data_IF_624621312622
#
_entry.id   IF_624621312622
#
_cell.length_a   1.000
_cell.length_b   1.000
_cell.length_c   1.000
_cell.angle_alpha   90.00
_cell.angle_beta   90.00
_cell.angle_gamma   90.00
#
_symmetry.space_group_name_H-M   'P 1'
#
loop_
_entity.id
_entity.type
_entity.pdbx_description
1 polymer ?
#
# COMPACT_ATOMS: atom_id res chain seq x y z
N UNK A 1 21.00 13.47 1.33
CA UNK A 1 22.22 12.79 1.21
C UNK A 1 22.11 11.94 0.96
N UNK A 2 22.17 11.36 -0.28
CA UNK A 2 22.85 9.62 -0.64
C UNK A 2 24.38 9.67 -0.91
N UNK A 3 25.02 8.41 -0.35
CA UNK A 3 26.76 8.77 -0.76
C UNK A 3 26.69 7.80 -2.07
N UNK A 4 27.96 8.47 -2.81
CA UNK A 4 28.03 7.90 -3.98
C UNK A 4 27.95 6.43 -4.70
N UNK A 5 27.65 5.68 -3.73
CA UNK A 5 27.05 4.03 -4.21
C UNK A 5 25.39 4.08 -4.81
N UNK A 6 24.88 4.98 -4.29
CA UNK A 6 23.59 5.03 -5.10
C UNK A 6 22.22 4.52 -3.99
N UNK A 7 23.30 4.11 -2.86
CA UNK A 7 22.40 3.22 -1.71
C UNK A 7 21.62 4.81 -0.12
N UNK A 8 20.30 4.57 -0.42
CA UNK A 8 19.96 5.24 0.71
C UNK A 8 20.99 5.15 1.90
N UNK A 9 21.85 6.36 2.26
CA UNK A 9 22.68 6.39 3.47
C UNK A 9 21.59 6.02 4.98
N UNK A 10 21.68 4.82 5.12
CA UNK A 10 21.21 4.01 6.47
C UNK A 10 22.09 5.07 7.55
N UNK A 11 21.73 6.19 7.79
CA UNK A 11 22.40 6.62 9.16
C UNK A 11 21.97 6.32 10.08
N UNK A 12 20.65 5.40 10.25
CA UNK A 12 20.33 4.97 11.51
C UNK A 12 21.08 3.91 12.17
N UNK A 13 22.00 3.00 11.33
CA UNK A 13 22.22 2.05 12.08
C UNK A 13 23.92 1.69 12.03
N UNK A 14 24.67 2.46 11.68
CA UNK A 14 25.92 2.62 12.06
C UNK A 14 26.08 2.77 13.71
N UNK A 15 25.47 3.36 14.53
CA UNK A 15 25.26 3.58 15.79
C UNK A 15 25.33 2.34 16.69
N UNK A 16 24.72 1.35 16.21
CA UNK A 16 23.87 0.19 17.24
C UNK A 16 24.70 -1.38 16.80
N UNK A 17 25.96 -1.38 16.33
CA UNK A 17 26.24 -2.76 15.99
C UNK A 17 27.27 -3.12 17.00
N UNK A 18 27.49 -2.25 17.97
CA UNK A 18 28.67 -3.18 18.96
C UNK A 18 28.57 -1.93 20.27
N UNK A 19 28.01 -3.29 21.33
CA UNK A 19 28.30 -3.25 23.07
C UNK A 19 27.05 -4.06 23.29
N UNK A 20 27.50 -5.40 22.89
CA UNK A 20 27.13 -6.11 24.38
C UNK A 20 28.68 -6.37 24.65
N UNK A 21 28.41 -6.46 26.25
CA UNK A 21 28.97 -6.44 26.99
C UNK A 21 30.10 -5.32 27.36
N UNK A 22 30.26 -4.15 27.90
CA UNK A 22 31.43 -3.73 29.07
C UNK A 22 31.02 -3.59 30.04
N UNK A 23 31.87 -3.92 30.82
CA UNK A 23 32.22 -3.40 32.58
C UNK A 23 30.80 -4.28 33.28
N UNK A 24 30.15 -5.07 33.54
CA UNK A 24 29.11 -5.45 34.15
C UNK A 24 27.75 -4.74 33.95
N UNK A 25 27.51 -3.78 33.14
CA UNK A 25 26.15 -3.00 32.75
C UNK A 25 25.68 -3.88 32.53
N UNK A 26 24.32 -4.40 33.02
CA UNK A 26 23.31 -4.57 32.34
C UNK A 26 22.28 -3.55 31.73
N UNK A 27 22.86 -3.41 30.44
CA UNK A 27 22.03 -2.76 29.07
C UNK A 27 20.68 -3.43 28.41
N UNK A 28 19.96 -2.75 28.50
CA UNK A 28 18.74 -3.25 27.68
C UNK A 28 19.12 -4.09 25.97
N UNK A 29 18.77 -4.99 25.70
CA UNK A 29 18.82 -5.59 24.41
C UNK A 29 17.77 -4.94 23.09
N UNK A 30 18.85 -3.99 22.99
CA UNK A 30 18.35 -3.45 22.13
C UNK A 30 18.25 -3.87 20.37
N UNK A 31 18.94 -4.66 20.52
CA UNK A 31 18.85 -5.39 19.26
C UNK A 31 17.57 -6.11 18.89
N UNK A 32 16.79 -6.86 19.89
CA UNK A 32 15.76 -7.73 20.09
C UNK A 32 14.43 -6.23 19.48
N UNK A 33 14.70 -5.44 20.98
CA UNK A 33 13.69 -4.07 20.81
C UNK A 33 13.98 -3.16 19.07
N UNK A 34 15.03 -3.00 18.54
CA UNK A 34 14.87 -2.38 17.60
C UNK A 34 14.27 -3.15 15.83
N UNK A 35 14.68 -4.45 16.29
CA UNK A 35 14.09 -5.28 14.90
C UNK A 35 12.22 -4.97 15.49
N UNK A 36 11.84 -4.53 16.89
CA UNK A 36 10.63 -4.56 16.91
C UNK A 36 9.81 -2.93 16.78
N UNK A 37 11.12 -1.91 16.73
CA UNK A 37 10.80 -0.55 16.46
C UNK A 37 10.45 -0.38 14.84
N UNK A 38 11.87 -1.29 14.21
CA UNK A 38 12.00 -1.09 12.90
C UNK A 38 10.43 -1.51 12.09
N UNK A 39 9.87 -2.57 13.06
CA UNK A 39 8.52 -3.17 12.16
C UNK A 39 7.35 -2.86 12.49
N UNK A 40 7.09 -1.32 13.43
CA UNK A 40 6.23 -1.28 13.95
C UNK A 40 6.03 0.06 14.11
N UNK A 41 6.97 0.92 13.33
CA UNK A 41 7.22 2.63 12.49
C UNK A 41 7.16 2.84 13.66
N UNK A 42 7.61 3.10 15.61
CA UNK A 42 7.41 3.82 16.52
C UNK A 42 8.71 5.06 16.26
N UNK A 43 8.32 6.28 16.27
CA UNK A 43 8.91 7.46 16.89
C UNK A 43 10.03 6.98 17.59
N UNK A 44 11.55 7.73 17.84
CA UNK A 44 12.68 7.79 18.90
C UNK A 44 12.12 8.42 20.44
N UNK A 45 10.96 9.33 20.01
CA UNK A 45 9.96 10.00 20.48
C UNK A 45 9.49 9.24 21.87
N UNK A 46 8.82 8.41 20.89
CA UNK A 46 7.26 7.72 20.74
C UNK A 46 8.30 6.48 21.78
N UNK A 47 9.46 6.25 21.43
CA UNK A 47 10.41 4.88 22.33
C UNK A 47 10.36 5.64 23.53
N UNK A 48 10.92 6.34 23.85
CA UNK A 48 11.70 7.07 25.00
C UNK A 48 10.29 7.21 26.37
N UNK A 49 9.31 8.00 25.46
CA UNK A 49 8.09 8.05 25.98
C UNK A 49 7.72 6.87 27.01
N UNK A 50 7.33 5.79 25.94
CA UNK A 50 6.77 3.89 26.57
C UNK A 50 8.21 4.19 27.40
N UNK A 51 9.19 4.11 27.50
CA UNK A 51 10.14 3.49 28.01
C UNK A 51 10.02 4.29 29.77
N UNK A 52 9.82 5.42 29.99
CA UNK A 52 9.54 6.67 30.79
C UNK A 52 8.35 5.40 31.27
N UNK A 53 7.28 6.07 30.67
CA UNK A 53 5.61 5.61 31.01
C UNK A 53 5.24 4.09 31.36
N UNK A 54 6.51 2.91 31.08
CA UNK A 54 6.75 1.45 32.01
C UNK A 54 7.62 1.38 33.34
N UNK A 55 8.87 2.73 32.95
CA UNK A 55 8.99 2.82 34.23
C UNK A 55 8.30 3.33 35.24
N UNK A 56 7.40 4.19 35.22
CA UNK A 56 7.23 4.85 35.88
C UNK A 56 5.61 3.91 36.58
N UNK A 57 5.40 3.27 35.71
CA UNK A 57 4.45 2.11 36.44
C UNK A 57 5.17 0.83 37.52
N UNK A 58 6.06 0.38 36.63
CA UNK A 58 7.02 -0.37 37.65
C UNK A 58 7.05 0.19 38.33
N UNK A 59 7.90 1.20 38.65
CA UNK A 59 8.32 1.28 40.06
C UNK A 59 7.51 1.82 41.20
N UNK A 60 6.24 2.11 40.51
CA UNK A 60 4.95 2.84 41.33
C UNK A 60 4.87 2.80 42.54
N UNK A 61 4.49 2.87 43.75
CA UNK A 61 5.02 2.88 44.97
C UNK A 61 6.17 2.65 45.72
N UNK A 62 7.63 2.54 44.85
CA UNK A 62 8.69 2.84 45.42
C UNK A 62 9.64 3.83 44.97
N UNK A 63 9.41 4.43 44.11
CA UNK A 63 10.38 5.65 43.38
C UNK A 63 9.51 6.46 42.26
N UNK A 64 9.31 7.69 42.78
CA UNK A 64 8.95 8.65 41.64
C UNK A 64 9.82 9.03 40.36
N UNK A 65 9.74 8.05 39.13
CA UNK A 65 10.94 8.02 38.47
C UNK A 65 10.50 9.15 37.53
N UNK A 66 11.66 9.89 36.86
CA UNK A 66 11.75 11.32 36.13
C UNK A 66 12.07 11.08 35.26
N UNK A 67 13.38 9.69 34.69
CA UNK A 67 13.43 9.58 33.59
C UNK A 67 14.57 8.25 33.61
N UNK A 68 14.69 8.26 32.25
CA UNK A 68 15.85 6.76 32.68
C UNK A 68 16.84 7.12 31.23
N UNK A 69 18.27 7.27 32.27
CA UNK A 69 19.29 7.14 31.03
C UNK A 69 19.82 6.20 30.89
N UNK A 70 19.46 5.77 29.36
CA UNK A 70 19.66 4.87 28.59
C UNK A 70 20.72 4.36 28.75
N UNK A 71 22.14 5.32 27.98
CA UNK A 71 23.90 5.38 28.14
C UNK A 71 24.28 4.47 29.17
N UNK A 72 23.89 4.46 30.47
CA UNK A 72 23.88 4.86 31.86
C UNK A 72 23.67 3.46 32.38
N UNK A 73 22.09 2.75 32.17
CA UNK A 73 21.29 2.19 32.55
C UNK A 73 20.90 2.54 33.72
N UNK A 74 20.86 3.82 34.35
CA UNK A 74 20.31 4.34 35.52
C UNK A 74 18.85 5.20 35.19
N UNK A 75 17.97 4.81 36.31
CA UNK A 75 17.10 5.51 36.69
C UNK A 75 17.35 6.40 37.65
N UNK A 76 16.51 8.24 37.37
CA UNK A 76 16.44 8.78 38.14
C UNK A 76 14.96 8.70 38.67
N UNK A 77 15.15 9.80 39.96
CA UNK A 77 13.75 9.54 40.64
C UNK A 77 13.94 10.64 41.41
N UNK A 78 13.05 11.13 41.93
CA UNK A 78 12.55 12.22 42.99
C UNK A 78 12.53 11.74 44.83
N UNK A 79 13.41 12.36 45.18
CA UNK A 79 13.58 12.09 46.36
C UNK A 79 12.57 12.87 47.57
N UNK A 80 11.84 12.48 48.67
CA UNK A 80 11.53 13.46 49.32
C UNK A 80 11.79 14.75 49.58
N UNK A 81 13.24 15.45 49.50
CA UNK A 81 13.57 16.57 49.77
C UNK A 81 13.33 17.26 49.07
N UNK A 82 12.92 17.03 47.14
CA UNK A 82 12.89 17.81 46.20
C UNK A 82 14.09 17.69 45.03
N UNK A 83 14.84 16.04 45.55
CA UNK A 83 16.34 16.36 44.86
C UNK A 83 16.27 14.69 44.22
N UNK A 84 17.27 15.28 43.39
CA UNK A 84 17.46 13.79 42.09
C UNK A 84 18.10 12.52 42.73
N UNK A 85 17.57 11.43 43.09
CA UNK A 85 18.32 10.61 43.46
C UNK A 85 18.50 9.66 42.01
N UNK A 86 19.75 8.60 41.78
CA UNK A 86 20.14 7.70 40.75
C UNK A 86 19.95 6.88 41.28
N UNK A 87 19.31 5.21 40.56
CA UNK A 87 19.71 4.17 40.61
C UNK A 87 19.68 3.01 40.01
N UNK A 88 21.03 2.30 39.79
CA UNK A 88 20.98 1.17 39.04
C UNK A 88 19.91 -0.04 39.41
N UNK A 89 18.96 -0.71 38.54
CA UNK A 89 18.28 -1.91 39.15
C UNK A 89 18.94 -2.88 39.35
N UNK A 90 18.40 -3.86 40.20
CA UNK A 90 19.30 -5.36 40.15
C UNK A 90 18.95 -5.70 38.58
N UNK A 91 19.65 -6.96 38.36
CA UNK A 91 19.74 -8.25 37.48
C UNK A 91 18.25 -8.31 37.32
N UNK A 92 17.65 -9.20 38.50
CA UNK A 92 16.37 -9.71 38.24
C UNK A 92 15.13 -8.05 38.17
N UNK A 93 15.32 -7.14 38.75
CA UNK A 93 13.93 -6.07 38.49
C UNK A 93 14.22 -5.41 37.06
N UNK A 94 15.45 -5.66 36.54
CA UNK A 94 15.51 -5.05 35.18
C UNK A 94 15.42 -5.90 34.13
N UNK A 95 15.24 -6.92 34.37
CA UNK A 95 14.99 -8.19 33.30
C UNK A 95 13.35 -8.01 33.23
N UNK A 96 12.65 -8.37 34.88
CA UNK A 96 11.39 -8.06 34.83
C UNK A 96 10.53 -6.75 34.15
N UNK A 97 11.15 -5.47 34.70
CA UNK A 97 11.00 -4.06 33.92
C UNK A 97 11.23 -4.68 32.12
N UNK A 98 12.27 -5.35 31.86
CA UNK A 98 12.33 -5.23 30.16
C UNK A 98 11.01 -6.58 29.79
N UNK A 99 10.65 -7.32 30.37
CA UNK A 99 8.92 -7.37 30.16
C UNK A 99 8.38 -7.23 30.37
N UNK A 100 7.95 -6.63 31.26
CA UNK A 100 6.72 -5.07 31.14
C UNK A 100 6.48 -4.08 29.41
N UNK A 101 8.14 -3.88 29.50
CA UNK A 101 8.81 -3.18 27.84
C UNK A 101 7.98 -3.57 27.01
N UNK A 102 8.58 -4.86 26.92
CA UNK A 102 8.14 -5.82 25.49
C UNK A 102 6.39 -5.87 25.60
N UNK A 103 5.34 -6.45 26.35
CA UNK A 103 4.37 -6.50 26.41
C UNK A 103 4.05 -5.37 26.19
N UNK A 104 3.94 -3.96 26.82
CA UNK A 104 3.22 -3.10 26.11
C UNK A 104 3.66 -2.73 24.64
N UNK A 105 5.07 -2.92 24.25
CA UNK A 105 5.11 -2.72 22.66
C UNK A 105 4.59 -3.85 22.01
N UNK A 106 3.93 -4.66 22.65
CA UNK A 106 3.49 -6.37 22.04
C UNK A 106 1.86 -5.10 21.97
N UNK A 107 1.08 -4.97 23.34
CA UNK A 107 -0.01 -4.23 23.34
C UNK A 107 -0.31 -2.95 22.18
N UNK A 108 0.61 -2.17 22.09
CA UNK A 108 0.69 -0.94 20.61
C UNK A 108 0.26 -1.86 19.29
N UNK A 109 1.63 -2.72 19.33
CA UNK A 109 1.18 -3.49 17.84
C UNK A 109 -0.14 -3.66 17.52
N UNK A 110 -0.60 -4.68 17.84
CA UNK A 110 -1.85 -5.35 18.19
C UNK A 110 -2.89 -4.27 18.19
N UNK A 111 -3.05 -2.88 18.94
CA UNK A 111 -3.72 -2.13 18.81
C UNK A 111 -3.87 -1.29 17.21
N UNK A 112 -2.41 -0.97 16.67
CA UNK A 112 -2.18 -0.54 15.35
C UNK A 112 -2.29 -1.83 14.33
N UNK A 113 -2.45 -3.20 14.48
CA UNK A 113 -2.51 -3.91 13.56
C UNK A 113 -4.37 -3.93 13.49
N UNK A 114 -5.19 -3.99 14.39
CA UNK A 114 -6.18 -3.75 14.34
C UNK A 114 -6.87 -2.48 13.57
N UNK A 115 -6.29 -1.20 14.01
CA UNK A 115 -6.86 0.03 13.27
C UNK A 115 -6.35 0.09 12.12
N UNK A 116 -5.44 -0.84 11.46
CA UNK A 116 -5.30 -0.87 10.01
C UNK A 116 -5.54 -2.03 9.02
N UNK A 117 -6.17 -3.10 9.80
CA UNK A 117 -7.22 -3.62 9.66
C UNK A 117 -8.46 -3.42 9.01
N UNK A 118 -9.20 -2.36 10.09
CA UNK A 118 -10.31 -1.94 9.78
C UNK A 118 -10.49 -0.96 8.46
N UNK A 119 -9.35 -0.31 8.58
CA UNK A 119 -9.12 1.06 7.83
C UNK A 119 -8.57 0.28 6.32
N UNK A 120 -8.27 -0.91 6.21
CA UNK A 120 -7.81 -1.39 5.24
C UNK A 120 -9.47 -2.13 4.85
N UNK A 121 -9.93 -2.90 5.30
CA UNK A 121 -11.11 -3.08 4.77
C UNK A 121 -12.34 -2.20 4.47
N UNK A 122 -12.34 -1.11 4.83
CA UNK A 122 -13.18 0.05 4.20
C UNK A 122 -12.48 0.29 3.22
N UNK A 123 -11.25 0.64 3.55
CA UNK A 123 -10.65 0.82 1.64
C UNK A 123 -10.69 0.19 0.70
N UNK A 124 -10.74 -1.36 0.66
CA UNK A 124 -11.38 -2.43 -0.40
C UNK A 124 -12.54 -2.31 -0.58
N UNK A 125 -13.48 -2.36 0.48
CA UNK A 125 -15.36 -1.96 0.52
C UNK A 125 -15.10 -0.59 -0.96
N UNK A 126 -14.69 0.56 -0.36
CA UNK A 126 -13.88 2.10 -0.91
C UNK A 126 -13.95 1.94 -2.38
N UNK A 127 -12.87 0.89 -2.48
CA UNK A 127 -12.39 1.29 -3.79
C UNK A 127 -12.88 0.39 -4.69
N UNK A 128 -13.86 -0.42 -4.32
CA UNK A 128 -15.13 -1.11 -5.36
C UNK A 128 -14.37 -2.05 -5.78
N UNK A 129 -14.81 -3.63 -6.35
CA UNK A 129 -14.27 -4.47 -7.36
C UNK A 129 -12.74 -4.39 -8.24
N UNK A 130 -11.91 -4.07 -7.25
CA UNK A 130 -10.55 -4.94 -7.62
C UNK A 130 -9.77 -4.39 -8.97
N UNK A 131 -10.66 -3.20 -9.67
CA UNK A 131 -9.99 -2.76 -10.90
C UNK A 131 -10.05 -1.23 -10.65
N UNK A 132 -8.94 -0.40 -10.92
CA UNK A 132 -9.02 0.98 -10.43
C UNK A 132 -8.49 1.63 -11.85
N UNK A 133 -8.66 2.94 -12.43
CA UNK A 133 -8.05 3.73 -13.76
C UNK A 133 -6.99 4.66 -13.02
N UNK A 134 -5.85 4.34 -13.62
CA UNK A 134 -4.70 5.26 -12.84
C UNK A 134 -4.00 5.90 -14.14
N UNK A 135 -3.32 6.82 -13.79
CA UNK A 135 -2.92 7.88 -14.72
C UNK A 135 -1.33 7.50 -14.92
N UNK A 136 -0.55 7.08 -15.53
CA UNK A 136 1.01 7.38 -15.32
C UNK A 136 1.28 8.69 -14.91
N UNK A 137 2.26 8.50 -14.02
CA UNK A 137 2.74 9.83 -13.19
C UNK A 137 4.19 9.40 -13.00
N UNK A 138 4.94 8.31 -13.10
CA UNK A 138 6.27 8.30 -13.21
C UNK A 138 6.84 7.16 -13.47
N UNK A 139 7.96 6.86 -14.35
CA UNK A 139 8.13 5.87 -14.92
C UNK A 139 9.71 5.97 -13.93
N UNK A 140 9.97 4.77 -13.03
CA UNK A 140 11.11 4.05 -12.20
C UNK A 140 11.49 3.09 -13.01
N UNK A 141 12.91 2.48 -12.21
CA UNK A 141 14.06 1.30 -13.00
C UNK A 141 12.86 0.72 -12.44
N UNK A 142 11.92 0.15 -11.74
CA UNK A 142 11.84 -1.26 -11.39
C UNK A 142 10.57 -1.50 -11.85
N UNK A 143 9.46 -0.18 -12.07
CA UNK A 143 8.31 -0.45 -12.34
C UNK A 143 7.39 1.25 -12.52
N UNK A 144 6.62 1.62 -12.52
CA UNK A 144 5.71 2.69 -13.33
C UNK A 144 4.79 3.29 -11.50
N UNK A 145 4.68 4.34 -11.04
CA UNK A 145 3.74 5.04 -10.28
C UNK A 145 2.62 5.88 -11.10
N UNK A 146 1.41 5.38 -10.33
CA UNK A 146 0.30 6.12 -10.89
C UNK A 146 -0.60 6.73 -9.48
N UNK A 147 -1.07 7.78 -10.64
CA UNK A 147 -2.06 8.67 -9.62
C UNK A 147 -3.68 7.61 -10.01
N UNK A 148 -3.96 7.14 -8.69
CA UNK A 148 -5.36 6.95 -8.79
C UNK A 148 -6.42 7.87 -9.37
N UNK A 149 -7.96 7.41 -10.06
CA UNK A 149 -8.99 7.93 -9.31
C UNK A 149 -9.81 7.38 -9.34
N UNK A 150 -10.83 7.80 -8.95
CA UNK A 150 -12.40 6.85 -8.12
C UNK A 150 -13.29 8.40 -8.38
N UNK A 151 -14.61 8.06 -9.26
CA UNK A 151 -15.47 8.66 -10.03
C UNK A 151 -14.73 10.85 -10.18
N UNK A 152 -13.89 10.11 -10.45
CA UNK A 152 -12.65 10.93 -11.74
C UNK A 152 -12.05 11.83 -10.99
N UNK A 153 -12.12 11.77 -9.28
CA UNK A 153 -10.93 12.87 -8.67
C UNK A 153 -10.12 11.61 -8.29
N UNK A 154 -8.56 12.45 -8.60
CA UNK A 154 -7.32 12.18 -7.84
C UNK A 154 -7.71 11.72 -6.16
N UNK A 155 -6.37 10.80 -5.88
CA UNK A 155 -6.50 10.20 -4.69
C UNK A 155 -5.25 10.12 -4.25
N UNK A 156 -4.99 11.28 -3.73
CA UNK A 156 -3.40 11.49 -3.10
C UNK A 156 -2.76 10.72 -2.02
N UNK A 157 -3.52 10.25 -1.16
CA UNK A 157 -3.45 9.19 -0.21
C UNK A 157 -2.66 7.90 -0.15
N UNK A 158 -3.03 7.26 -1.58
CA UNK A 158 -2.29 6.09 -2.29
C UNK A 158 -0.93 6.38 -3.25
N UNK A 159 -0.52 5.79 -2.99
CA UNK A 159 1.14 5.30 -3.54
C UNK A 159 0.58 3.87 -4.84
N UNK A 160 0.03 4.11 -5.86
CA UNK A 160 -0.21 2.59 -6.59
C UNK A 160 1.23 2.73 -7.55
N UNK A 161 1.46 1.61 -7.67
CA UNK A 161 2.67 1.00 -8.03
C UNK A 161 2.51 -0.17 -8.70
N UNK A 162 3.00 -0.22 -10.13
CA UNK A 162 3.10 -1.88 -11.09
C UNK A 162 4.37 -1.80 -11.58
N UNK A 163 4.82 -3.46 -11.34
CA UNK A 163 6.02 -3.56 -11.57
C UNK A 163 5.89 -3.71 -13.68
N UNK A 164 6.98 -3.46 -14.09
CA UNK A 164 7.29 -4.28 -15.31
C UNK A 164 6.83 -5.07 -16.01
N UNK A 165 6.81 -6.14 -15.09
CA UNK A 165 6.71 -7.66 -15.05
C UNK A 165 5.00 -7.85 -15.10
N UNK A 166 4.51 -6.82 -14.90
CA UNK A 166 2.81 -7.10 -14.02
C UNK A 166 1.63 -6.05 -15.66
N UNK A 167 2.88 -5.51 -16.49
CA UNK A 167 2.25 -5.17 -17.57
C UNK A 167 2.15 -6.31 -18.72
N UNK A 168 1.35 -6.00 -19.78
CA UNK A 168 1.52 -6.72 -21.03
C UNK A 168 2.54 -6.35 -21.97
N UNK A 169 2.96 -7.37 -22.69
CA UNK A 169 4.88 -7.32 -23.42
C UNK A 169 4.46 -6.29 -24.24
N UNK A 170 3.46 -5.80 -24.86
CA UNK A 170 2.93 -5.10 -25.41
C UNK A 170 2.65 -3.60 -25.08
N UNK A 171 2.61 -3.65 -24.13
CA UNK A 171 2.01 -2.09 -23.33
C UNK A 171 2.78 -0.99 -23.42
N UNK A 172 2.27 -0.27 -24.05
CA UNK A 172 3.31 1.39 -24.54
C UNK A 172 3.26 1.98 -23.43
N UNK A 173 4.10 1.99 -22.16
CA UNK A 173 4.13 3.12 -21.16
C UNK A 173 4.78 4.59 -21.44
N UNK A 174 4.36 5.55 -21.66
CA UNK A 174 4.44 6.79 -20.83
C UNK A 174 3.89 7.81 -19.57
N UNK A 175 4.00 8.63 -19.06
CA UNK A 175 4.00 9.25 -18.41
C UNK A 175 2.63 10.17 -19.15
N UNK A 176 1.61 10.14 -18.14
CA UNK A 176 0.30 10.79 -18.70
C UNK A 176 -0.60 9.71 -19.42
N UNK A 177 -0.13 8.34 -19.54
CA UNK A 177 -1.09 7.73 -19.95
C UNK A 177 -1.88 6.91 -19.09
N UNK A 178 -2.96 6.58 -19.82
CA UNK A 178 -3.98 5.73 -18.72
C UNK A 178 -4.03 4.64 -18.73
N UNK A 179 -4.11 3.58 -17.76
CA UNK A 179 -4.62 2.57 -17.45
C UNK A 179 -5.36 1.89 -16.67
N UNK A 180 -6.47 0.73 -17.45
CA UNK A 180 -7.31 0.22 -16.03
C UNK A 180 -6.02 -0.71 -15.28
N UNK A 181 -6.38 -1.23 -13.92
CA UNK A 181 -5.42 -1.54 -13.10
C UNK A 181 -6.36 -2.88 -11.92
N UNK A 182 -5.65 -4.34 -12.01
CA UNK A 182 -6.22 -4.50 -11.01
C UNK A 182 -5.12 -4.67 -9.85
N UNK A 183 -5.57 -4.04 -8.87
CA UNK A 183 -5.09 -4.57 -7.82
C UNK A 183 -5.14 -5.78 -6.81
N UNK A 184 -3.86 -5.82 -6.54
CA UNK A 184 -2.89 -7.23 -6.12
C UNK A 184 -3.29 -7.20 -4.67
N UNK A 185 -2.25 -5.74 -4.11
CA UNK A 185 -2.36 -5.72 -2.75
C UNK A 185 -2.46 -4.19 -1.88
N UNK A 186 -2.68 -4.35 -0.77
CA UNK A 186 -2.83 -2.82 -0.03
C UNK A 186 -2.07 -3.33 0.90
N UNK A 187 -0.98 -2.26 1.18
CA UNK A 187 -0.13 -2.96 2.32
C UNK A 187 0.16 -1.28 2.80
N UNK A 188 -0.09 -0.85 4.31
CA UNK A 188 0.10 0.80 4.61
C UNK A 188 1.64 0.28 4.75
N UNK A 189 1.62 1.89 4.52
CA UNK A 189 3.14 2.53 4.83
C UNK A 189 3.88 4.09 5.65
N UNK A 190 4.25 3.44 6.77
CA UNK A 190 4.23 4.84 7.77
C UNK A 190 2.91 4.93 8.28
N UNK A 191 2.94 5.89 8.84
CA UNK A 191 1.21 6.28 9.61
C UNK A 191 0.00 6.83 8.83
N UNK A 192 0.14 7.40 7.71
CA UNK A 192 -0.87 8.01 6.65
C UNK A 192 -0.93 7.70 5.30
N UNK A 193 0.17 7.04 4.83
CA UNK A 193 -0.42 6.46 3.42
C UNK A 193 -0.28 4.98 2.65
N UNK A 194 -1.07 4.56 2.28
CA UNK A 194 -1.29 3.21 1.35
C UNK A 194 -0.56 2.88 0.03
N UNK A 195 0.41 1.89 0.19
CA UNK A 195 1.09 1.60 -0.84
C UNK A 195 0.13 0.49 -1.74
N UNK A 196 0.22 0.55 -2.92
CA UNK A 196 -0.75 -0.40 -3.81
C UNK A 196 -0.51 -0.98 -4.90
N UNK A 197 -0.41 -2.17 -4.64
CA UNK A 197 0.36 -3.02 -6.22
C UNK A 197 -0.91 -3.50 -6.68
N UNK A 198 -0.66 -3.35 -8.02
CA UNK A 198 -1.55 -3.44 -8.63
C UNK A 198 -0.76 -4.68 -10.60
N UNK A 199 -1.83 -5.07 -10.98
CA UNK A 199 -1.43 -5.67 -12.34
C UNK A 199 -2.31 -5.69 -13.08
N UNK A 200 -1.54 -5.19 -15.05
CA UNK A 200 -2.35 -5.47 -16.21
C UNK A 200 -2.41 -6.45 -16.35
N UNK A 201 -2.37 -7.70 -16.39
CA UNK A 201 -2.19 -9.09 -16.46
C UNK A 201 -3.41 -10.05 -15.77
N UNK A 202 -4.78 -9.27 -16.01
CA UNK A 202 -5.84 -9.87 -15.27
C UNK A 202 -7.33 -9.84 -16.11
N UNK A 203 -8.43 -10.99 -16.39
CA UNK A 203 -9.58 -11.05 -17.20
C UNK A 203 -9.93 -9.67 -17.03
N UNK A 204 -10.33 -9.58 -15.70
CA UNK A 204 -11.22 -8.46 -15.49
C UNK A 204 -10.88 -6.59 -15.90
N UNK A 205 -9.25 -6.75 -15.97
CA UNK A 205 -8.92 -5.27 -16.96
C UNK A 205 -9.07 -5.41 -18.33
N UNK A 206 -8.78 -6.44 -18.42
CA UNK A 206 -9.68 -6.74 -20.44
C UNK A 206 -11.01 -6.50 -20.08
N UNK A 207 -11.94 -6.92 -19.86
CA UNK A 207 -13.38 -6.82 -19.62
C UNK A 207 -13.51 -4.89 -19.52
N UNK A 208 -13.03 -4.40 -18.21
CA UNK A 208 -12.88 -3.14 -18.47
C UNK A 208 -12.20 -1.92 -19.82
N UNK A 209 -11.29 -2.54 -19.85
CA UNK A 209 -10.19 -1.71 -21.17
C UNK A 209 -11.74 -2.21 -22.49
N UNK A 210 -12.23 -2.90 -22.42
CA UNK A 210 -13.37 -3.59 -23.91
C UNK A 210 -14.40 -2.88 -22.89
N UNK A 211 -14.87 -2.26 -22.27
CA UNK A 211 -16.53 -1.84 -21.63
C UNK A 211 -16.15 0.05 -22.35
N UNK A 212 -14.97 0.43 -21.79
CA UNK A 212 -14.57 1.38 -21.99
C UNK A 212 -14.01 1.64 -23.02
N UNK A 213 -13.95 1.46 -24.18
CA UNK A 213 -13.59 1.44 -25.60
C UNK A 213 -15.05 1.25 -26.21
N UNK A 214 -15.63 0.17 -26.00
CA UNK A 214 -17.14 0.29 -26.06
C UNK A 214 -18.11 1.64 -26.08
N UNK A 215 -18.08 1.66 -24.65
CA UNK A 215 -18.97 2.84 -24.51
C UNK A 215 -18.33 4.15 -25.37
N UNK A 216 -17.10 4.34 -25.35
CA UNK A 216 -16.95 5.49 -25.90
C UNK A 216 -17.00 5.74 -27.68
N UNK A 217 -17.01 4.96 -28.19
CA UNK A 217 -17.55 4.83 -29.86
C UNK A 217 -18.83 4.45 -29.73
N UNK A 218 -19.47 3.51 -28.74
CA UNK A 218 -21.19 3.74 -28.81
C UNK A 218 -21.88 5.14 -28.96
N UNK A 219 -21.33 5.90 -28.02
CA UNK A 219 -21.79 7.55 -27.92
C UNK A 219 -21.32 7.98 -29.30
N UNK A 220 -20.13 7.78 -30.06
CA UNK A 220 -19.71 8.82 -31.21
C UNK A 220 -20.78 8.29 -31.77
N UNK A 221 -21.06 7.13 -31.87
CA UNK A 221 -22.33 6.39 -33.27
C UNK A 221 -23.88 7.14 -32.73
N UNK A 222 -24.02 7.36 -31.97
CA UNK A 222 -25.00 7.55 -30.74
C UNK A 222 -25.38 9.15 -31.36
N UNK A 223 -24.57 10.36 -31.26
CA UNK A 223 -23.87 11.25 -31.13
C UNK A 223 -23.98 11.76 -32.56
N UNK A 224 -23.74 11.24 -33.71
CA UNK A 224 -23.57 11.24 -35.00
C UNK A 224 -24.97 11.40 -35.77
N UNK A 225 -25.51 10.15 -35.11
CA UNK A 225 -26.78 9.70 -35.97
C UNK A 225 -28.23 10.78 -34.84
N UNK A 226 -28.67 11.53 -35.49
CA UNK A 226 -29.59 12.80 -34.76
C UNK A 226 -30.56 12.76 -35.26
N UNK A 227 -31.03 11.33 -36.27
CA UNK A 227 -32.38 11.07 -36.86
C UNK A 227 -32.37 9.70 -37.13
N UNK A 228 -32.50 8.99 -35.84
CA UNK A 228 -33.41 7.95 -35.23
C UNK A 228 -33.25 6.83 -36.21
N UNK A 229 -32.27 5.83 -35.91
CA UNK A 229 -32.23 4.48 -36.53
C UNK A 229 -31.88 3.61 -35.12
N UNK A 230 -30.28 4.42 -34.41
CA UNK A 230 -29.68 3.52 -33.45
C UNK A 230 -30.44 4.16 -32.35
N UNK A 231 -30.57 3.42 -30.79
CA UNK A 231 -30.78 3.55 -29.92
C UNK A 231 -29.61 2.70 -28.54
N UNK A 232 -29.47 3.61 -27.36
CA UNK A 232 -28.73 2.61 -26.28
C UNK A 232 -29.10 1.55 -25.92
N UNK A 233 -30.51 1.14 -26.42
CA UNK A 233 -31.12 -0.19 -26.04
C UNK A 233 -30.52 -1.20 -27.26
N UNK A 234 -30.19 -0.43 -28.60
CA UNK A 234 -29.52 -1.52 -29.35
C UNK A 234 -28.02 -1.98 -28.95
N UNK A 235 -27.28 -1.28 -28.12
CA UNK A 235 -26.10 -1.05 -27.72
C UNK A 235 -25.57 -2.62 -26.58
N UNK A 236 -26.81 -2.98 -27.06
CA UNK A 236 -27.09 -4.01 -25.61
C UNK A 236 -25.59 -5.64 -26.02
N UNK A 237 -24.91 -5.81 -24.98
CA UNK A 237 -24.06 -6.66 -25.12
C UNK A 237 -23.81 -7.48 -23.89
N UNK A 238 -23.24 -8.85 -24.04
CA UNK A 238 -22.79 -9.66 -22.60
C UNK A 238 -21.62 -9.79 -23.45
N UNK A 239 -20.16 -10.09 -22.31
CA UNK A 239 -19.17 -10.51 -22.09
C UNK A 239 -19.02 -12.05 -21.73
N UNK A 240 -19.00 -12.78 -22.55
CA UNK A 240 -19.29 -14.12 -22.48
C UNK A 240 -18.00 -14.84 -21.81
N UNK A 241 -17.16 -14.48 -22.35
CA UNK A 241 -15.63 -15.12 -21.63
C UNK A 241 -14.58 -13.93 -22.19
N UNK A 242 -13.59 -14.16 -21.34
CA UNK A 242 -12.05 -13.83 -21.25
C UNK A 242 -10.90 -14.76 -21.53
N UNK A 243 -9.97 -14.99 -22.49
CA UNK A 243 -9.17 -16.06 -22.48
C UNK A 243 -8.09 -15.51 -22.58
N UNK A 244 -7.00 -15.34 -21.32
CA UNK A 244 -5.91 -14.76 -21.52
C UNK A 244 -4.87 -15.46 -21.67
N UNK A 245 -4.62 -16.59 -22.31
CA UNK A 245 -3.71 -17.53 -22.76
C UNK A 245 -4.08 -17.24 -24.47
N UNK A 246 -5.05 -17.26 -24.92
CA UNK A 246 -5.83 -17.22 -26.29
C UNK A 246 -5.58 -15.63 -26.84
N UNK A 247 -5.58 -14.78 -25.83
CA UNK A 247 -5.87 -13.26 -25.86
C UNK A 247 -6.92 -12.80 -26.89
N UNK A 248 -7.94 -13.43 -26.21
CA UNK A 248 -9.41 -13.33 -26.83
C UNK A 248 -10.51 -12.71 -26.09
N UNK A 249 -11.28 -12.25 -26.35
CA UNK A 249 -12.74 -11.85 -25.82
C UNK A 249 -13.80 -12.43 -26.40
N UNK A 250 -15.11 -12.90 -25.98
CA UNK A 250 -16.00 -13.33 -26.91
C UNK A 250 -17.17 -12.60 -26.19
N UNK A 251 -17.98 -11.65 -26.91
CA UNK A 251 -18.64 -11.10 -26.63
C UNK A 251 -19.95 -11.86 -27.64
N UNK A 252 -21.73 -11.88 -26.98
CA UNK A 252 -22.48 -11.58 -27.80
C UNK A 252 -23.48 -10.18 -27.46
N UNK A 253 -23.94 -10.18 -28.69
CA UNK A 253 -25.44 -8.97 -28.82
C UNK A 253 -26.04 -8.82 -29.61
N UNK A 254 -27.26 -7.94 -29.04
CA UNK A 254 -28.48 -8.46 -29.97
C UNK A 254 -28.91 -8.00 -30.89
N UNK A 255 -28.45 -6.72 -31.43
CA UNK A 255 -29.07 -5.56 -32.70
C UNK A 255 -28.08 -6.46 -33.77
N UNK A 256 -28.83 -7.38 -34.71
CA UNK A 256 -27.51 -8.12 -35.86
C UNK A 256 -27.32 -6.83 -36.54
N UNK A 257 -27.52 -5.74 -36.79
CA UNK A 257 -27.18 -4.46 -37.81
C UNK A 257 -26.12 -3.69 -37.15
N UNK A 258 -25.73 -3.94 -35.51
CA UNK A 258 -24.17 -3.65 -35.14
C UNK A 258 -23.44 -4.54 -35.39
N UNK A 259 -23.24 -5.26 -36.63
CA UNK A 259 -22.06 -6.43 -36.85
C UNK A 259 -21.24 -5.70 -37.74
N UNK A 260 -21.13 -4.82 -38.41
CA UNK A 260 -19.93 -3.87 -39.07
C UNK A 260 -19.49 -2.97 -37.42
N UNK A 261 -20.16 -2.39 -36.85
CA UNK A 261 -19.65 -1.74 -35.81
C UNK A 261 -18.68 -2.61 -34.42
N UNK A 262 -19.29 -3.94 -34.25
CA UNK A 262 -18.68 -5.19 -33.59
C UNK A 262 -17.07 -5.16 -34.46
N UNK A 263 -17.52 -5.45 -35.84
CA UNK A 263 -15.91 -5.82 -36.62
C UNK A 263 -14.92 -4.70 -36.57
N UNK A 264 -15.10 -3.27 -36.52
CA UNK A 264 -14.73 -1.78 -36.26
C UNK A 264 -13.79 -2.18 -35.12
N UNK A 265 -15.09 -2.46 -33.81
CA UNK A 265 -14.50 -2.61 -32.14
C UNK A 265 -13.47 -3.58 -32.61
N UNK A 266 -13.33 -4.81 -32.57
CA UNK A 266 -12.53 -5.54 -32.79
C UNK A 266 -11.16 -5.09 -33.56
N UNK A 267 -10.84 -4.52 -34.36
CA UNK A 267 -9.14 -3.41 -34.96
C UNK A 267 -8.80 -2.66 -34.21
N UNK A 268 -9.59 -1.59 -33.76
CA UNK A 268 -9.61 -0.81 -32.45
C UNK A 268 -8.73 -1.52 -31.31
N UNK A 269 -9.84 -2.33 -30.84
CA UNK A 269 -9.35 -2.98 -29.73
C UNK A 269 -8.29 -4.45 -29.79
N UNK A 270 -8.00 -4.64 -30.64
CA UNK A 270 -6.60 -5.23 -30.97
C UNK A 270 -5.53 -4.27 -31.25
N UNK A 271 -5.35 -3.03 -32.16
CA UNK A 271 -4.63 -2.03 -31.82
C UNK A 271 -4.19 -1.87 -30.86
N UNK A 272 -4.93 -1.91 -29.80
CA UNK A 272 -5.02 -0.87 -28.59
C UNK A 272 -4.55 -1.44 -27.42
N UNK A 273 -5.06 -3.15 -27.53
CA UNK A 273 -4.57 -4.12 -26.42
C UNK A 273 -4.13 -5.15 -26.74
N UNK A 274 -4.22 -5.84 -27.88
CA UNK A 274 -3.59 -6.93 -28.48
C UNK A 274 -4.47 -7.85 -28.38
N UNK A 275 -5.27 -7.86 -28.10
CA UNK A 275 -6.52 -9.11 -27.82
C UNK A 275 -7.85 -9.27 -28.65
N UNK A 276 -8.05 -10.09 -29.63
CA UNK A 276 -8.84 -10.97 -30.39
C UNK A 276 -10.12 -10.30 -29.89
N UNK A 277 -10.92 -9.80 -30.89
CA UNK A 277 -12.56 -9.94 -30.14
C UNK A 277 -13.71 -10.99 -31.07
N UNK A 278 -14.00 -11.53 -30.61
CA UNK A 278 -15.53 -12.50 -30.88
C UNK A 278 -16.16 -12.44 -30.80
N UNK A 279 -17.08 -11.63 -31.99
CA UNK A 279 -18.47 -10.89 -31.34
C UNK A 279 -19.62 -11.87 -32.66
N UNK A 280 -20.94 -12.33 -31.92
CA UNK A 280 -21.75 -13.50 -32.29
C UNK A 280 -22.85 -12.50 -31.54
N UNK A 281 -23.87 -12.48 -33.21
CA UNK A 281 -25.15 -12.06 -32.50
C UNK A 281 -25.68 -12.87 -32.46
N UNK A 282 -27.26 -12.47 -30.67
CA UNK A 282 -27.67 -13.96 -30.36
C UNK A 282 -29.36 -13.16 -30.56
#
# INVERSE_FOLDING_TARGET
>A
MFDNTGKKKRYFLSFFSKNTQKNGVFMLNLSELNDIFVEYSVSEYQFYSLILYTAKKFYDGKKNILFFDYDKGLFAYEKANNTVGYFKPSKRSFLDFQRCLISELKAIRDKKQNTNHIMRRELIEKIGTRCVRGVVREIADNGVYFTMYINNKPIKQFILFVRFKDFFSHDAIKVGHNFWLSIKKVVMRGQSSFYITATRKNSRVIQAEFEDIFSAYARKVLDSDKGKELTENDFRYRIVKVSMQKREIVVYYSNKSLSSFFRFLGKVFYQRINFKLFSRSV
#
